data_IF_962681607872
#
_entry.id   IF_962681607872
#
_cell.length_a   1.000
_cell.length_b   1.000
_cell.length_c   1.000
_cell.angle_alpha   90.00
_cell.angle_beta   90.00
_cell.angle_gamma   90.00
#
_symmetry.space_group_name_H-M   'P 1'
#
loop_
_entity.id
_entity.type
_entity.pdbx_description
1 polymer ?
#
# COMPACT_ATOMS: atom_id res chain seq x y z
N UNK A 1 36.45 -19.04 14.66
CA UNK A 1 35.02 -19.41 14.15
C UNK A 1 33.94 -18.63 15.38
N UNK A 2 34.13 -17.45 14.97
CA UNK A 2 33.19 -16.41 15.93
C UNK A 2 32.23 -15.54 14.20
N UNK A 3 31.33 -15.28 14.43
CA UNK A 3 30.47 -14.86 13.98
C UNK A 3 30.40 -13.40 13.26
N UNK A 4 30.11 -13.15 12.07
CA UNK A 4 29.91 -11.98 11.40
C UNK A 4 28.90 -10.99 11.74
N UNK A 5 28.70 -10.03 12.74
CA UNK A 5 28.16 -8.81 13.04
C UNK A 5 27.50 -8.23 11.52
N UNK A 6 26.53 -7.61 11.88
CA UNK A 6 25.75 -7.50 11.09
C UNK A 6 25.98 -5.51 11.37
N UNK A 7 26.98 -4.98 10.15
CA UNK A 7 26.92 -3.41 10.35
C UNK A 7 25.74 -2.50 10.20
N UNK A 8 25.23 -2.13 10.45
CA UNK A 8 23.78 -1.75 10.17
C UNK A 8 24.37 -0.04 10.34
N UNK A 9 24.96 0.69 8.61
CA UNK A 9 24.82 1.87 8.73
C UNK A 9 24.06 2.82 8.60
N UNK A 10 23.59 3.38 9.94
CA UNK A 10 22.61 4.63 9.74
C UNK A 10 23.24 5.38 9.95
N UNK A 11 23.60 6.48 8.47
CA UNK A 11 23.69 7.91 8.11
C UNK A 11 22.55 9.12 8.95
N UNK A 12 22.45 9.61 9.92
CA UNK A 12 22.05 10.65 10.71
C UNK A 12 22.42 11.59 9.55
N UNK A 13 21.32 12.62 8.90
CA UNK A 13 20.93 13.40 8.14
C UNK A 13 21.19 14.63 8.80
N UNK A 14 22.06 15.77 8.60
CA UNK A 14 22.30 16.79 9.79
C UNK A 14 21.55 17.63 8.43
N UNK A 15 20.60 18.44 8.77
CA UNK A 15 20.21 19.99 8.58
C UNK A 15 20.89 21.50 8.83
N UNK A 16 21.66 22.25 8.43
CA UNK A 16 22.21 23.30 8.98
C UNK A 16 20.91 24.25 8.27
N UNK A 17 20.82 25.83 9.33
CA UNK A 17 20.03 26.28 9.35
C UNK A 17 19.70 27.28 7.98
N UNK A 18 20.73 27.30 6.85
CA UNK A 18 21.01 27.56 5.59
C UNK A 18 20.63 26.77 4.80
N UNK A 19 19.62 25.80 5.01
CA UNK A 19 18.82 24.64 3.95
C UNK A 19 20.04 24.35 2.92
N UNK A 20 21.64 24.40 3.03
CA UNK A 20 22.38 23.49 2.34
C UNK A 20 22.67 22.23 3.24
N UNK A 21 22.72 21.22 1.67
CA UNK A 21 22.98 19.09 2.36
C UNK A 21 23.99 19.49 2.36
N UNK A 22 25.07 19.13 3.70
CA UNK A 22 26.41 18.52 3.44
C UNK A 22 26.24 17.12 3.68
N UNK A 23 27.23 16.36 3.22
CA UNK A 23 27.58 14.84 3.29
C UNK A 23 28.38 14.93 4.49
N UNK A 24 28.07 14.14 5.18
CA UNK A 24 28.84 13.26 6.25
C UNK A 24 30.24 12.77 5.79
N UNK A 25 31.00 13.25 5.16
CA UNK A 25 32.43 12.21 5.04
C UNK A 25 33.32 13.22 5.28
N UNK A 26 32.96 14.48 5.34
CA UNK A 26 34.45 15.18 5.74
C UNK A 26 35.17 16.11 7.33
N UNK A 27 34.29 14.97 8.19
CA UNK A 27 34.53 15.78 9.21
C UNK A 27 34.71 14.03 10.36
N UNK A 28 35.53 13.22 9.64
CA UNK A 28 35.62 12.18 10.92
C UNK A 28 37.33 11.89 11.13
N UNK A 29 37.85 12.63 11.34
CA UNK A 29 38.95 12.53 11.48
C UNK A 29 39.40 13.52 13.00
N UNK A 30 38.75 12.89 13.64
CA UNK A 30 39.41 12.75 15.25
C UNK A 30 38.11 12.55 16.14
N UNK A 31 38.70 11.69 17.27
CA UNK A 31 37.93 10.99 18.04
C UNK A 31 36.78 9.93 18.07
N UNK A 32 37.86 8.75 18.41
CA UNK A 32 37.44 7.24 18.76
C UNK A 32 37.57 7.81 20.18
N UNK A 33 36.28 7.62 20.95
CA UNK A 33 35.76 6.41 21.89
C UNK A 33 34.55 5.84 22.02
N UNK A 34 35.04 4.69 22.60
CA UNK A 34 33.74 3.73 23.01
C UNK A 34 32.83 4.19 23.61
N UNK A 35 31.68 4.29 23.32
CA UNK A 35 30.42 4.31 24.62
C UNK A 35 30.26 3.35 24.84
N UNK A 36 30.21 2.78 26.04
CA UNK A 36 29.71 1.80 26.76
C UNK A 36 28.34 1.87 27.06
N UNK A 37 27.47 0.50 26.62
CA UNK A 37 26.61 0.61 26.67
C UNK A 37 25.77 0.12 28.36
N UNK A 38 25.23 -0.34 29.13
CA UNK A 38 24.57 -0.53 30.13
C UNK A 38 23.50 -1.84 30.08
N UNK A 39 24.09 -2.88 30.38
CA UNK A 39 22.79 -4.18 30.12
C UNK A 39 21.52 -4.05 31.36
N UNK A 40 20.72 -4.57 30.06
CA UNK A 40 19.48 -4.65 30.47
C UNK A 40 19.12 -5.62 31.12
N UNK A 41 18.22 -5.95 32.37
CA UNK A 41 18.04 -7.16 33.12
C UNK A 41 17.39 -7.73 32.55
N UNK A 42 17.43 -9.20 32.62
CA UNK A 42 16.70 -10.57 32.75
C UNK A 42 15.63 -10.80 33.35
N UNK A 43 14.12 -10.68 32.77
CA UNK A 43 13.42 -11.41 33.93
C UNK A 43 12.18 -12.04 32.62
N UNK A 44 12.85 -13.70 32.95
CA UNK A 44 12.00 -14.53 32.79
C UNK A 44 10.93 -15.17 33.55
N UNK A 45 9.45 -14.97 33.16
CA UNK A 45 8.25 -15.69 34.30
C UNK A 45 7.44 -15.43 33.34
N UNK A 46 6.36 -16.47 34.01
CA UNK A 46 6.02 -17.26 33.12
C UNK A 46 4.06 -17.04 32.45
N UNK A 47 3.70 -18.00 31.39
CA UNK A 47 2.41 -17.69 30.61
C UNK A 47 1.55 -18.14 31.92
N UNK A 48 0.56 -17.15 31.80
CA UNK A 48 -0.95 -17.20 31.96
C UNK A 48 -1.84 -17.14 30.87
N UNK A 49 -2.68 -18.50 30.93
CA UNK A 49 -3.46 -18.68 29.60
C UNK A 49 -5.03 -17.87 30.15
N UNK A 50 -5.30 -16.86 29.70
CA UNK A 50 -7.02 -16.70 29.69
C UNK A 50 -7.53 -16.73 28.94
N UNK A 51 -8.66 -17.35 28.96
CA UNK A 51 -10.01 -17.83 27.88
C UNK A 51 -10.73 -16.58 27.44
N UNK A 52 -11.38 -17.00 26.38
CA UNK A 52 -11.93 -15.83 25.27
C UNK A 52 -12.66 -14.55 26.08
N UNK A 53 -12.62 -13.27 26.66
CA UNK A 53 -13.89 -12.66 26.40
C UNK A 53 -14.11 -11.76 24.94
N UNK A 54 -15.45 -12.01 24.73
CA UNK A 54 -15.98 -11.67 23.48
C UNK A 54 -16.51 -10.50 23.48
N UNK A 55 -15.48 -9.26 22.78
CA UNK A 55 -15.63 -7.67 22.80
C UNK A 55 -16.47 -7.76 21.50
N UNK A 56 -17.48 -7.06 21.90
CA UNK A 56 -18.54 -6.47 20.18
C UNK A 56 -17.57 -5.48 19.55
N UNK A 57 -18.13 -4.67 18.77
CA UNK A 57 -17.29 -4.17 18.15
C UNK A 57 -17.19 -2.62 18.77
N UNK A 58 -16.01 -2.36 19.06
CA UNK A 58 -15.99 -0.92 19.64
C UNK A 58 -16.06 0.23 18.33
N UNK A 59 -17.08 1.29 18.95
CA UNK A 59 -17.45 2.30 18.33
C UNK A 59 -16.35 2.95 18.42
N UNK A 60 -15.54 3.65 17.37
CA UNK A 60 -14.88 4.64 17.04
C UNK A 60 -15.63 5.80 17.69
N UNK A 61 -14.82 6.15 18.49
CA UNK A 61 -14.92 7.43 19.02
C UNK A 61 -14.38 8.71 18.04
N UNK A 62 -14.53 9.34 17.40
CA UNK A 62 -13.84 10.32 16.38
C UNK A 62 -14.38 11.71 17.46
N UNK A 63 -13.36 11.91 17.99
CA UNK A 63 -13.30 13.50 18.48
C UNK A 63 -12.93 14.53 17.50
N UNK A 64 -13.81 15.65 17.55
CA UNK A 64 -13.63 16.74 16.64
C UNK A 64 -12.42 17.74 17.27
N UNK A 65 -11.44 17.28 15.80
CA UNK A 65 -10.29 18.62 15.35
C UNK A 65 -10.21 18.84 14.19
N UNK A 66 -10.83 19.19 13.74
CA UNK A 66 -10.23 20.41 12.73
C UNK A 66 -11.60 21.65 13.29
N UNK A 67 -10.71 22.52 13.42
CA UNK A 67 -11.73 23.89 12.88
C UNK A 67 -11.73 24.51 11.53
N UNK A 68 -13.25 24.70 11.36
CA UNK A 68 -13.89 25.42 10.32
C UNK A 68 -12.95 26.40 9.89
N UNK A 69 -11.31 26.06 9.64
CA UNK A 69 -10.86 26.73 8.84
C UNK A 69 -11.09 26.42 7.41
N UNK A 70 -12.17 27.63 6.46
CA UNK A 70 -12.24 27.38 5.28
C UNK A 70 -11.22 26.93 4.27
N UNK A 71 -11.29 25.38 4.06
CA UNK A 71 -10.21 24.79 3.23
C UNK A 71 -10.06 25.23 2.04
N UNK A 72 -9.32 26.17 1.26
CA UNK A 72 -9.21 26.99 0.34
C UNK A 72 -8.43 26.20 -0.70
N UNK A 73 -8.04 26.16 -1.82
CA UNK A 73 -8.01 25.62 -2.76
C UNK A 73 -6.40 25.19 -2.57
N UNK A 74 -5.39 26.81 -2.18
CA UNK A 74 -3.81 26.29 -1.96
C UNK A 74 -3.83 25.14 -0.49
N UNK A 75 -4.41 25.41 0.41
CA UNK A 75 -4.33 24.21 1.38
C UNK A 75 -4.34 23.00 1.29
N UNK A 76 -5.16 22.47 0.08
CA UNK A 76 -5.49 21.18 -0.38
C UNK A 76 -4.15 20.21 -0.45
N UNK A 77 -2.62 20.85 -1.30
CA UNK A 77 -1.81 20.05 -1.06
C UNK A 77 -0.94 20.02 0.01
N UNK A 78 -1.32 21.08 0.96
CA UNK A 78 -0.34 20.65 1.93
C UNK A 78 -1.52 19.52 3.20
N UNK A 79 -2.75 19.04 3.02
CA UNK A 79 -3.64 18.27 3.57
C UNK A 79 -3.05 16.89 2.39
N UNK A 80 -2.84 16.94 1.04
CA UNK A 80 -2.73 15.48 0.84
C UNK A 80 -1.50 15.00 1.32
N UNK A 81 -0.43 16.31 1.39
CA UNK A 81 1.09 15.63 1.85
C UNK A 81 1.16 14.97 2.83
N UNK A 82 0.62 15.86 4.19
CA UNK A 82 0.22 15.18 5.49
C UNK A 82 -0.62 13.78 5.91
N UNK A 83 -1.53 14.20 4.96
CA UNK A 83 -2.46 12.88 5.39
C UNK A 83 -2.21 11.59 4.17
N UNK A 84 -1.72 11.54 2.92
CA UNK A 84 -0.87 10.40 2.48
C UNK A 84 0.26 10.34 2.42
N UNK A 85 0.85 8.43 2.37
CA UNK A 85 1.99 8.53 1.70
C UNK A 85 1.79 7.14 0.92
N UNK A 86 2.71 7.30 0.19
CA UNK A 86 3.12 6.22 -1.24
C UNK A 86 4.39 5.61 -0.94
N UNK A 87 3.94 4.03 -0.56
CA UNK A 87 5.13 3.33 -0.25
C UNK A 87 5.28 2.08 -1.38
N UNK A 88 6.13 2.87 -2.11
CA UNK A 88 6.75 1.78 -3.48
C UNK A 88 7.90 1.02 -3.47
N UNK A 89 7.19 -0.27 -3.75
CA UNK A 89 8.24 -0.97 -3.64
C UNK A 89 9.06 -1.26 -5.16
N UNK A 90 10.44 -1.02 -5.15
CA UNK A 90 10.78 -1.27 -6.39
C UNK A 90 11.61 -2.74 -5.92
N UNK A 91 12.23 -3.38 -6.86
CA UNK A 91 12.66 -5.30 -7.23
C UNK A 91 13.36 -5.16 -7.73
N UNK A 92 15.03 -5.41 -7.94
CA UNK A 92 15.46 -5.80 -8.87
C UNK A 92 15.62 -7.55 -8.73
N UNK A 93 15.12 -7.93 -9.99
CA UNK A 93 14.72 -9.55 -10.12
C UNK A 93 16.25 -10.03 -10.36
N UNK A 94 16.25 -11.09 -9.73
CA UNK A 94 17.49 -11.98 -9.92
C UNK A 94 17.90 -12.43 -11.35
N UNK A 95 19.20 -12.32 -11.57
CA UNK A 95 20.05 -12.64 -12.67
C UNK A 95 19.42 -12.46 -14.38
N UNK A 96 18.05 -11.36 -14.46
CA UNK A 96 17.39 -10.88 -15.18
C UNK A 96 17.37 -9.02 -15.58
N UNK A 97 18.85 -8.85 -16.65
CA UNK A 97 18.86 -7.79 -16.77
C UNK A 97 17.43 -7.61 -17.61
N UNK A 98 17.41 -8.10 -18.47
CA UNK A 98 16.33 -7.19 -19.30
C UNK A 98 14.95 -7.00 -19.22
N UNK A 99 14.67 -7.86 -17.99
CA UNK A 99 13.42 -7.36 -17.51
C UNK A 99 13.18 -6.60 -16.37
N UNK A 100 14.57 -6.33 -16.00
CA UNK A 100 15.30 -4.96 -14.85
C UNK A 100 15.16 -4.28 -15.37
N UNK A 101 15.64 -3.62 -16.55
CA UNK A 101 15.89 -2.76 -17.26
C UNK A 101 14.54 -2.00 -17.89
N UNK A 102 13.86 -2.72 -18.50
CA UNK A 102 11.94 -2.56 -18.45
C UNK A 102 11.53 -2.16 -17.16
N UNK A 103 11.56 -2.35 -16.30
CA UNK A 103 10.86 -2.04 -14.90
C UNK A 103 11.66 -1.32 -14.16
N UNK A 104 12.75 -1.14 -14.39
CA UNK A 104 13.16 0.13 -13.69
C UNK A 104 12.83 1.94 -14.59
N UNK A 105 12.87 1.10 -16.04
CA UNK A 105 12.22 2.09 -16.73
C UNK A 105 10.45 2.72 -15.82
N UNK A 106 9.82 1.52 -15.80
CA UNK A 106 8.34 2.12 -15.34
C UNK A 106 8.30 2.69 -14.11
N UNK A 107 9.10 1.61 -13.51
CA UNK A 107 9.22 2.41 -12.15
C UNK A 107 9.61 4.43 -12.26
N UNK A 108 10.46 4.35 -12.96
CA UNK A 108 10.86 6.07 -12.85
C UNK A 108 9.27 6.95 -13.92
N UNK A 109 9.00 6.56 -14.67
CA UNK A 109 7.32 6.53 -15.30
C UNK A 109 6.67 6.91 -14.36
N UNK A 110 6.41 5.91 -13.53
CA UNK A 110 5.90 5.86 -12.37
C UNK A 110 5.63 7.28 -11.27
N UNK A 111 6.83 7.34 -11.11
CA UNK A 111 7.91 8.57 -10.00
C UNK A 111 7.19 9.83 -10.60
N UNK A 112 7.66 9.57 -12.26
CA UNK A 112 7.52 10.92 -12.65
C UNK A 112 5.92 11.02 -12.75
N UNK A 113 5.12 10.47 -12.90
CA UNK A 113 3.71 10.55 -12.46
C UNK A 113 2.62 11.12 -11.13
N UNK A 114 2.99 9.86 -10.20
CA UNK A 114 3.04 10.50 -8.84
C UNK A 114 3.29 12.00 -8.51
N UNK A 115 5.00 11.78 -8.97
CA UNK A 115 5.29 13.42 -7.95
C UNK A 115 4.57 14.72 -9.14
N UNK A 116 4.23 14.16 -10.27
CA UNK A 116 3.56 15.70 -11.15
C UNK A 116 2.00 15.67 -11.29
N UNK A 117 1.00 14.73 -10.88
CA UNK A 117 -0.24 14.30 -10.72
C UNK A 117 -0.75 14.29 -9.20
N UNK A 118 0.21 14.22 -8.26
CA UNK A 118 -0.49 14.08 -6.89
C UNK A 118 0.50 14.84 -6.09
N UNK A 119 -0.36 15.45 -5.08
CA UNK A 119 0.79 16.07 -3.83
C UNK A 119 0.55 14.70 -2.18
N UNK A 120 0.87 13.78 -2.74
CA UNK A 120 0.78 12.20 -2.11
C UNK A 120 2.33 12.81 -2.18
N UNK A 121 2.93 12.40 -0.65
CA UNK A 121 4.32 11.99 0.14
C UNK A 121 5.02 10.66 -0.40
N UNK A 122 5.71 10.79 -1.28
CA UNK A 122 6.66 9.54 -1.74
C UNK A 122 7.78 8.90 -0.79
N UNK A 123 7.36 7.10 -0.59
CA UNK A 123 8.32 6.96 0.43
C UNK A 123 9.26 5.67 -0.81
N UNK A 124 10.66 5.29 -0.51
CA UNK A 124 10.58 4.49 -2.16
C UNK A 124 11.09 3.17 -1.20
N UNK A 125 11.05 1.99 -1.05
CA UNK A 125 11.79 0.66 -0.86
C UNK A 125 12.32 -0.21 -1.92
N UNK A 126 14.16 0.03 -1.75
CA UNK A 126 14.20 -0.45 -3.10
C UNK A 126 15.32 -1.30 -2.52
N UNK A 127 15.06 -2.74 -3.30
CA UNK A 127 15.20 -4.40 -2.95
C UNK A 127 15.96 -4.92 -4.01
N UNK A 128 17.79 -5.41 -3.78
CA UNK A 128 18.19 -6.15 -4.43
C UNK A 128 19.05 -5.01 -5.48
N UNK A 129 18.64 -4.56 -5.25
CA UNK A 129 19.73 -2.58 -5.75
C UNK A 129 21.12 -3.07 -5.74
N UNK A 130 22.01 -3.03 -6.36
CA UNK A 130 23.47 -2.66 -6.15
C UNK A 130 23.84 -1.47 -5.69
N UNK A 131 25.03 -0.89 -5.03
CA UNK A 131 25.31 0.58 -4.83
C UNK A 131 25.43 1.17 -5.58
N UNK A 132 26.03 1.13 -7.01
CA UNK A 132 26.01 1.73 -8.28
C UNK A 132 24.85 2.06 -8.66
N UNK A 133 23.80 1.41 -8.78
CA UNK A 133 22.08 1.95 -9.22
C UNK A 133 21.75 2.47 -8.49
N UNK A 134 21.88 2.19 -7.03
CA UNK A 134 21.60 3.11 -6.28
C UNK A 134 22.26 4.77 -6.15
N UNK A 135 23.17 4.41 -6.61
CA UNK A 135 23.90 6.24 -6.32
C UNK A 135 23.66 6.74 -7.37
N UNK A 136 23.60 5.92 -8.29
CA UNK A 136 22.91 6.81 -10.33
C UNK A 136 21.68 6.87 -10.03
N UNK A 137 20.99 6.05 -9.45
CA UNK A 137 19.61 6.74 -9.57
C UNK A 137 19.28 8.28 -8.37
N UNK A 138 20.03 8.22 -7.53
CA UNK A 138 19.55 9.37 -6.53
C UNK A 138 20.40 10.73 -7.00
N UNK A 139 21.30 10.72 -7.83
CA UNK A 139 22.11 11.41 -8.54
C UNK A 139 21.02 12.13 -9.79
N UNK A 140 20.06 11.09 -10.10
CA UNK A 140 19.13 11.66 -11.15
C UNK A 140 19.80 11.90 -12.59
N UNK A 141 19.44 11.36 -13.68
CA UNK A 141 20.25 11.39 -14.84
C UNK A 141 19.25 12.25 -15.86
N UNK A 142 18.15 12.93 -15.40
CA UNK A 142 17.68 13.80 -16.06
C UNK A 142 16.89 15.19 -14.75
N UNK A 143 17.04 16.06 -15.69
CA UNK A 143 16.37 16.91 -14.72
C UNK A 143 15.03 17.10 -14.09
N UNK A 144 14.27 16.19 -15.18
CA UNK A 144 13.07 15.50 -14.30
C UNK A 144 13.15 14.89 -13.47
N UNK A 145 13.72 14.23 -13.11
CA UNK A 145 14.16 13.08 -12.03
C UNK A 145 14.63 13.69 -10.80
N UNK A 146 15.43 14.76 -11.24
CA UNK A 146 16.38 15.56 -9.98
C UNK A 146 15.06 15.87 -9.05
N UNK A 147 14.05 16.55 -9.74
CA UNK A 147 12.74 17.30 -9.12
C UNK A 147 12.09 16.38 -8.21
N UNK A 148 11.91 15.53 -9.25
CA UNK A 148 10.56 14.06 -8.35
C UNK A 148 11.53 13.71 -6.99
N UNK A 149 12.71 13.39 -7.18
CA UNK A 149 13.63 13.08 -6.37
C UNK A 149 13.84 13.76 -4.97
N UNK A 150 13.58 15.13 -5.05
CA UNK A 150 13.38 16.40 -4.32
C UNK A 150 11.90 16.23 -3.42
N UNK A 151 11.32 15.36 -4.17
CA UNK A 151 10.01 14.76 -3.36
C UNK A 151 9.74 13.65 -2.85
N UNK A 152 10.79 12.76 -2.86
CA UNK A 152 10.98 11.61 -1.95
C UNK A 152 11.21 12.22 -0.79
N UNK A 153 10.43 11.57 0.22
CA UNK A 153 10.61 11.76 1.11
C UNK A 153 11.55 11.22 1.97
N UNK A 154 11.79 9.78 1.64
CA UNK A 154 12.71 8.18 2.32
C UNK A 154 12.70 7.28 1.59
N UNK A 155 13.89 7.31 1.34
CA UNK A 155 14.48 5.98 0.99
C UNK A 155 14.98 4.59 1.87
N UNK A 156 14.19 3.36 1.53
CA UNK A 156 15.10 2.26 2.64
C UNK A 156 15.53 1.20 1.49
N UNK A 157 16.94 1.54 1.62
CA UNK A 157 17.82 0.40 0.14
C UNK A 157 17.72 -0.90 0.73
N UNK A 158 18.37 -1.96 0.18
CA UNK A 158 18.55 -3.07 0.80
C UNK A 158 19.38 -4.23 -0.68
N UNK A 159 20.53 -4.09 -0.46
CA UNK A 159 21.03 -4.63 -1.13
C UNK A 159 20.80 -6.69 -1.60
N UNK A 160 20.66 -7.05 -0.36
CA UNK A 160 20.28 -8.46 -0.99
C UNK A 160 18.54 -8.48 -1.33
N UNK A 161 18.65 -9.43 -2.42
CA UNK A 161 17.21 -10.23 -2.38
C UNK A 161 15.95 -10.59 -1.08
N UNK A 162 15.24 -9.92 -1.21
CA UNK A 162 13.88 -10.29 -0.33
C UNK A 162 12.52 -10.93 -1.21
N UNK A 163 12.01 -11.54 -0.25
CA UNK A 163 10.39 -12.09 -0.67
C UNK A 163 10.00 -10.80 -1.01
N UNK A 164 8.85 -10.98 -1.73
CA UNK A 164 7.65 -10.27 -1.97
C UNK A 164 6.73 -9.52 -0.28
N UNK A 165 6.60 -10.49 0.21
CA UNK A 165 6.15 -10.56 1.57
C UNK A 165 7.12 -9.46 2.48
N UNK A 166 7.96 -9.46 2.71
CA UNK A 166 9.00 -8.88 3.10
C UNK A 166 8.95 -7.21 3.14
N UNK A 167 9.15 -7.32 1.59
CA UNK A 167 8.97 -5.81 1.01
C UNK A 167 8.03 -5.32 1.65
N UNK A 168 6.69 -5.87 1.27
CA UNK A 168 5.72 -5.24 1.88
C UNK A 168 5.59 -5.17 3.50
N UNK A 169 5.88 -6.22 4.30
CA UNK A 169 5.60 -5.81 5.80
C UNK A 169 6.73 -4.74 6.02
N UNK A 170 7.93 -4.48 5.38
CA UNK A 170 8.38 -3.03 5.59
C UNK A 170 7.90 -2.14 5.36
N UNK A 171 7.19 -1.66 3.76
CA UNK A 171 6.50 -0.73 3.91
C UNK A 171 5.39 -0.20 4.86
N UNK A 172 4.52 -1.57 5.36
CA UNK A 172 3.38 -1.52 6.06
C UNK A 172 4.23 -0.69 7.60
N UNK A 173 5.45 -1.39 7.99
CA UNK A 173 6.11 -1.20 9.31
C UNK A 173 6.52 0.73 9.13
N UNK A 174 6.98 0.91 8.12
CA UNK A 174 7.01 2.26 7.81
C UNK A 174 5.76 3.46 8.16
N UNK A 175 4.81 2.60 7.01
CA UNK A 175 3.42 3.32 7.17
C UNK A 175 3.09 3.76 9.00
N UNK A 176 2.84 2.54 9.69
CA UNK A 176 2.16 2.44 10.45
C UNK A 176 3.30 3.55 11.66
N UNK A 177 4.51 3.61 11.27
CA UNK A 177 4.89 4.33 12.03
C UNK A 177 4.68 5.86 11.58
N UNK A 178 4.57 5.88 11.04
CA UNK A 178 4.58 7.67 10.34
C UNK A 178 3.01 8.23 11.25
N UNK A 179 2.82 9.52 10.05
CA UNK A 179 1.93 10.45 10.96
C UNK A 179 0.37 10.33 9.89
N UNK A 180 1.26 9.46 8.71
CA UNK A 180 0.15 9.43 7.48
C UNK A 180 -1.37 8.67 7.97
N UNK A 181 -2.28 9.66 7.67
CA UNK A 181 -3.54 8.75 7.62
C UNK A 181 -4.02 7.72 7.06
N UNK A 182 -3.27 7.81 5.77
CA UNK A 182 -3.45 6.51 4.40
C UNK A 182 -2.09 6.14 4.31
N UNK A 183 -1.99 5.00 3.85
CA UNK A 183 -0.93 4.54 2.90
C UNK A 183 -1.28 3.75 1.69
N UNK A 184 -0.85 4.53 0.62
CA UNK A 184 -0.78 3.69 -0.33
C UNK A 184 0.22 2.64 -0.68
N UNK A 185 -0.16 1.19 -0.45
CA UNK A 185 1.14 0.08 -1.31
C UNK A 185 1.02 0.24 -2.31
N UNK A 186 2.07 0.44 -3.05
CA UNK A 186 2.24 0.10 -4.19
C UNK A 186 3.43 -0.60 -4.84
N UNK A 187 3.49 -1.39 -5.90
CA UNK A 187 4.66 -1.97 -6.88
C UNK A 187 5.23 -0.96 -7.93
N UNK A 188 6.49 -0.99 -8.29
CA UNK A 188 7.08 -0.65 -9.28
C UNK A 188 6.77 -0.13 -10.52
N UNK A 189 5.09 -0.36 -11.24
CA UNK A 189 4.48 0.24 -12.42
C UNK A 189 3.36 0.67 -12.50
N UNK A 190 2.92 0.76 -10.67
CA UNK A 190 1.47 1.20 -11.00
C UNK A 190 0.90 2.54 -10.85
N UNK A 191 0.20 3.22 -11.09
CA UNK A 191 -0.32 4.58 -11.56
C UNK A 191 -2.03 4.27 -11.76
N UNK A 192 -3.01 5.42 -11.76
CA UNK A 192 -4.09 5.60 -12.03
C UNK A 192 -3.84 5.85 -13.24
N UNK A 193 -5.34 5.81 -14.04
CA UNK A 193 -5.53 6.10 -15.19
C UNK A 193 -5.98 7.62 -15.52
N UNK A 194 -5.40 8.16 -16.27
CA UNK A 194 -5.82 9.84 -16.16
C UNK A 194 -7.41 10.66 -17.45
N UNK A 195 -7.28 9.09 -17.83
CA UNK A 195 -8.86 9.51 -18.49
C UNK A 195 -9.79 10.29 -18.34
N UNK A 196 -10.93 11.15 -18.70
CA UNK A 196 -11.23 12.21 -18.47
C UNK A 196 -12.44 11.47 -17.95
N UNK A 197 -13.19 10.28 -18.55
CA UNK A 197 -14.06 9.53 -18.22
C UNK A 197 -14.37 8.80 -16.77
N UNK A 198 -12.98 8.91 -16.13
CA UNK A 198 -13.17 8.64 -14.78
C UNK A 198 -13.06 9.90 -13.86
N UNK A 199 -14.35 9.47 -12.63
CA UNK A 199 -14.67 10.24 -12.11
C UNK A 199 -13.80 10.42 -10.36
N UNK A 200 -12.66 10.79 -10.83
CA UNK A 200 -11.93 11.63 -9.82
C UNK A 200 -10.53 11.14 -10.00
N UNK A 201 -9.93 9.66 -10.49
CA UNK A 201 -8.73 9.26 -10.90
C UNK A 201 -7.99 9.97 -9.39
N UNK A 202 -6.84 10.27 -9.72
CA UNK A 202 -5.59 11.45 -9.14
C UNK A 202 -6.15 12.17 -8.13
N UNK A 203 -6.87 13.09 -8.49
CA UNK A 203 -7.71 14.13 -7.49
C UNK A 203 -8.79 13.06 -6.38
N UNK A 204 -8.86 12.12 -6.07
CA UNK A 204 -9.46 11.17 -4.56
C UNK A 204 -8.55 11.25 -3.62
N UNK A 205 -7.25 11.75 -3.89
CA UNK A 205 -6.47 12.13 -2.66
C UNK A 205 -6.58 13.55 -2.34
N UNK A 206 -6.97 14.43 -3.18
CA UNK A 206 -7.09 15.48 -2.64
C UNK A 206 -8.83 15.51 -2.35
N UNK A 207 -9.93 15.07 -2.55
CA UNK A 207 -11.24 15.09 -2.55
C UNK A 207 -11.42 14.70 -1.34
N UNK A 208 -10.90 13.38 -1.04
CA UNK A 208 -10.49 12.79 0.87
C UNK A 208 -10.21 12.86 1.38
N UNK A 209 -8.96 14.24 1.18
CA UNK A 209 -8.27 15.31 2.27
C UNK A 209 -8.81 15.97 3.26
N UNK A 210 -9.86 16.49 2.32
CA UNK A 210 -10.93 17.58 2.50
C UNK A 210 -12.06 16.98 3.29
N UNK A 211 -12.58 15.92 3.14
CA UNK A 211 -14.14 15.21 3.83
C UNK A 211 -13.71 14.07 4.90
N UNK A 212 -12.21 14.00 5.14
CA UNK A 212 -11.53 12.81 5.89
C UNK A 212 -12.56 11.76 6.66
N UNK A 213 -13.54 12.54 7.36
CA UNK A 213 -14.13 12.02 8.81
C UNK A 213 -15.30 11.71 8.03
N UNK A 214 -15.72 11.79 6.52
CA UNK A 214 -17.09 11.11 6.26
C UNK A 214 -16.71 9.65 5.65
N UNK A 215 -15.29 9.36 5.49
CA UNK A 215 -14.73 7.77 5.19
C UNK A 215 -15.00 6.82 6.27
N UNK A 216 -15.83 7.14 7.36
CA UNK A 216 -16.01 6.14 8.43
C UNK A 216 -16.39 4.84 7.98
N UNK A 217 -15.95 3.99 8.02
CA UNK A 217 -16.11 2.49 7.62
C UNK A 217 -15.52 2.30 6.55
N UNK A 218 -14.67 2.46 5.80
CA UNK A 218 -13.48 2.25 4.90
C UNK A 218 -12.50 2.05 5.35
N UNK A 219 -11.69 1.19 5.50
CA UNK A 219 -10.56 0.84 6.21
C UNK A 219 -9.20 0.15 4.85
N UNK A 220 -9.90 -0.28 4.28
CA UNK A 220 -8.85 -0.92 2.75
C UNK A 220 -9.45 -0.78 2.03
N UNK A 221 -8.94 -0.24 0.81
CA UNK A 221 -9.42 -0.35 -0.52
C UNK A 221 -8.68 0.00 -1.74
N UNK A 222 -9.21 -0.39 -2.99
CA UNK A 222 -7.83 -0.51 -3.70
C UNK A 222 -9.01 -0.62 -5.45
N UNK A 223 -8.07 0.53 -6.57
CA UNK A 223 -8.70 0.28 -7.58
C UNK A 223 -9.47 -0.42 -8.62
N UNK A 224 -10.38 -0.56 -9.13
CA UNK A 224 -10.70 -0.97 -10.71
C UNK A 224 -9.08 -1.30 -11.36
N UNK A 225 -9.47 -2.80 -11.00
CA UNK A 225 -8.41 -3.65 -12.56
C UNK A 225 -9.19 -3.86 -13.49
N UNK A 226 -8.63 -2.64 -14.51
CA UNK A 226 -9.26 -2.54 -15.68
C UNK A 226 -8.86 -3.64 -16.83
N UNK A 227 -8.43 -4.84 -16.54
CA UNK A 227 -7.81 -6.14 -16.89
C UNK A 227 -9.03 -6.71 -16.62
N UNK A 228 -9.55 -7.02 -15.63
CA UNK A 228 -10.66 -7.56 -14.92
C UNK A 228 -12.13 -7.60 -14.74
N UNK A 229 -12.43 -5.85 -14.85
CA UNK A 229 -13.54 -5.27 -14.72
C UNK A 229 -13.98 -4.52 -15.97
N UNK A 230 -15.61 -4.86 -16.74
CA UNK A 230 -16.04 -3.43 -17.44
C UNK A 230 -16.04 -2.53 -16.71
N UNK A 231 -15.32 -1.58 -16.51
CA UNK A 231 -14.95 -0.21 -16.14
C UNK A 231 -16.22 0.69 -16.68
N UNK A 232 -16.39 0.69 -17.72
CA UNK A 232 -17.24 1.29 -18.26
C UNK A 232 -18.69 1.33 -17.96
N UNK A 233 -19.16 0.10 -17.70
CA UNK A 233 -20.45 -0.30 -16.73
C UNK A 233 -20.35 -0.12 -15.13
N UNK A 234 -19.52 -0.71 -14.74
CA UNK A 234 -19.16 -0.10 -13.19
C UNK A 234 -19.62 1.36 -13.08
N UNK A 235 -18.83 2.04 -13.82
CA UNK A 235 -18.50 3.75 -13.54
C UNK A 235 -19.77 4.54 -14.32
N UNK A 236 -19.53 3.75 -15.44
CA UNK A 236 -20.95 4.96 -16.61
C UNK A 236 -22.03 4.56 -16.91
N UNK A 237 -22.33 3.19 -16.54
CA UNK A 237 -23.15 2.57 -16.92
C UNK A 237 -23.44 1.84 -18.30
N UNK A 238 -22.12 1.81 -19.08
CA UNK A 238 -22.50 1.47 -20.33
C UNK A 238 -21.24 0.28 -20.96
N UNK A 239 -22.51 -1.04 -21.11
CA UNK A 239 -21.72 -2.12 -21.50
C UNK A 239 -22.32 -2.02 -23.15
N UNK A 240 -21.12 -2.66 -23.59
CA UNK A 240 -21.01 -2.74 -25.11
C UNK A 240 -21.79 -1.37 -26.14
N UNK A 241 -21.27 0.10 -25.88
CA UNK A 241 -22.00 1.50 -26.17
C UNK A 241 -23.38 1.57 -26.04
N UNK A 242 -23.83 0.80 -24.90
CA UNK A 242 -25.36 0.66 -24.68
C UNK A 242 -25.19 1.10 -23.17
N UNK A 243 -26.37 2.55 -22.93
CA UNK A 243 -26.30 2.56 -21.02
C UNK A 243 -27.30 1.94 -20.86
N UNK A 244 -26.89 0.88 -19.68
CA UNK A 244 -27.70 0.12 -19.24
C UNK A 244 -28.12 0.37 -17.61
N UNK A 245 -27.26 1.64 -17.18
CA UNK A 245 -27.16 2.02 -16.08
C UNK A 245 -27.06 3.62 -16.01
N UNK A 246 -28.66 4.24 -16.37
CA UNK A 246 -28.21 5.54 -16.35
C UNK A 246 -27.73 6.51 -15.59
N UNK A 247 -27.99 6.29 -13.72
CA UNK A 247 -27.71 6.68 -13.20
C UNK A 247 -26.13 6.94 -12.55
N UNK A 248 -25.86 6.06 -13.01
CA UNK A 248 -24.26 5.32 -12.37
C UNK A 248 -23.40 6.28 -12.58
N UNK A 249 -22.97 7.16 -13.89
CA UNK A 249 -22.07 8.09 -14.18
C UNK A 249 -22.41 9.48 -13.41
N UNK A 250 -24.03 9.39 -13.20
CA UNK A 250 -23.74 10.81 -11.62
C UNK A 250 -23.56 10.52 -10.67
N UNK A 251 -23.80 9.21 -10.31
CA UNK A 251 -23.43 8.64 -9.37
C UNK A 251 -22.29 8.82 -8.51
N UNK A 252 -21.28 8.43 -9.49
CA UNK A 252 -20.05 8.70 -9.68
C UNK A 252 -19.10 9.50 -9.45
N UNK A 253 -20.19 11.01 -10.24
CA UNK A 253 -19.66 12.33 -10.14
C UNK A 253 -19.90 12.84 -8.92
N UNK A 254 -20.79 12.49 -8.06
CA UNK A 254 -21.16 13.35 -6.94
C UNK A 254 -20.47 12.31 -6.00
N UNK A 255 -20.68 11.02 -5.65
CA UNK A 255 -20.45 10.57 -4.52
C UNK A 255 -18.47 9.89 -5.07
N UNK A 256 -17.88 9.15 -3.84
CA UNK A 256 -16.89 8.28 -3.93
C UNK A 256 -17.77 7.18 -4.04
N UNK A 257 -17.47 6.18 -4.32
CA UNK A 257 -18.25 4.91 -4.17
C UNK A 257 -17.55 3.74 -3.94
N UNK A 258 -17.43 2.99 -2.24
CA UNK A 258 -16.76 1.75 -2.52
C UNK A 258 -17.43 0.74 -2.01
N UNK A 259 -17.01 -0.50 -3.19
CA UNK A 259 -18.08 -1.83 -3.08
C UNK A 259 -16.91 -2.77 -2.32
N UNK A 260 -17.57 -3.24 -1.19
CA UNK A 260 -16.94 -4.91 -0.91
C UNK A 260 -16.56 -5.59 -1.97
N UNK A 261 -15.67 -5.55 -1.96
CA UNK A 261 -14.49 -6.55 -2.78
C UNK A 261 -13.68 -6.98 -2.07
N UNK A 262 -12.86 -8.36 -2.64
CA UNK A 262 -11.72 -9.09 -1.24
C UNK A 262 -10.85 -9.65 -2.33
N UNK A 263 -10.93 -9.54 -3.75
CA UNK A 263 -9.64 -9.45 -4.73
C UNK A 263 -9.23 -8.22 -5.06
N UNK A 264 -8.18 -8.22 -3.88
CA UNK A 264 -7.48 -6.99 -3.16
C UNK A 264 -6.24 -7.35 -4.78
N UNK A 265 -5.64 -6.21 -5.25
CA UNK A 265 -4.56 -6.09 -6.29
C UNK A 265 -3.60 -5.45 -5.65
N UNK A 266 -2.76 -6.08 -5.38
CA UNK A 266 -1.33 -5.74 -5.10
C UNK A 266 -0.25 -5.13 -5.42
N UNK A 267 -0.75 -4.66 -6.80
CA UNK A 267 0.07 -3.50 -7.17
C UNK A 267 -0.47 -2.10 -6.71
N UNK A 268 -1.79 -2.25 -6.34
CA UNK A 268 -2.00 -1.22 -5.97
C UNK A 268 -3.23 -1.20 -4.95
N UNK A 269 -3.04 -0.84 -3.39
CA UNK A 269 -3.79 -0.71 -2.08
C UNK A 269 -3.59 0.29 -1.42
N UNK A 270 -4.71 0.59 -0.84
CA UNK A 270 -4.71 1.94 0.29
C UNK A 270 -5.14 1.36 1.57
N UNK A 271 -4.57 1.45 2.80
CA UNK A 271 -4.83 0.98 4.11
C UNK A 271 -4.73 2.54 4.92
N UNK A 272 -5.76 2.30 5.91
CA UNK A 272 -5.66 3.35 6.76
C UNK A 272 -5.04 3.11 8.14
N UNK A 273 -4.24 3.98 8.58
CA UNK A 273 -3.24 3.87 9.87
C UNK A 273 -3.94 3.65 11.00
N UNK A 274 -4.09 2.47 11.38
CA UNK A 274 -4.79 1.80 12.25
C UNK A 274 -4.48 2.34 13.58
N UNK A 275 -3.14 2.99 13.79
CA UNK A 275 -2.50 2.84 15.08
C UNK A 275 -2.77 4.35 15.52
N UNK A 276 -3.43 5.50 14.73
CA UNK A 276 -4.07 6.18 14.94
C UNK A 276 -5.34 6.23 15.46
N UNK A 277 -6.01 5.47 15.50
CA UNK A 277 -7.02 4.90 15.65
C UNK A 277 -7.06 4.40 16.84
N UNK A 278 -6.57 3.76 17.76
CA UNK A 278 -5.73 2.61 18.57
C UNK A 278 -6.44 1.45 18.25
N UNK A 279 -6.28 1.31 17.11
CA UNK A 279 -7.13 -0.61 16.20
C UNK A 279 -5.55 -1.05 16.27
N UNK A 280 -6.09 -2.62 15.87
CA UNK A 280 -4.99 -3.45 15.85
C UNK A 280 -4.18 -3.32 14.24
N UNK A 281 -2.96 -3.16 14.03
CA UNK A 281 -2.67 -2.95 12.68
C UNK A 281 -2.56 -4.15 12.33
N UNK A 282 -3.18 -4.50 10.78
CA UNK A 282 -2.93 -5.46 9.83
C UNK A 282 -1.52 -5.01 9.41
N UNK A 283 -0.80 -6.90 9.70
CA UNK A 283 0.26 -6.78 9.39
C UNK A 283 0.40 -8.53 9.48
N UNK A 284 0.64 -8.57 7.97
CA UNK A 284 0.92 -10.24 7.74
C UNK A 284 2.45 -10.90 8.44
N UNK A 285 1.77 -12.23 8.47
CA UNK A 285 3.66 -12.72 8.46
C UNK A 285 4.38 -12.95 7.85
N UNK A 286 5.64 -12.46 8.40
CA UNK A 286 6.79 -12.50 7.06
C UNK A 286 7.07 -14.07 6.94
N UNK A 287 6.42 -15.26 7.53
CA UNK A 287 6.66 -16.19 7.21
C UNK A 287 5.82 -16.89 5.73
N UNK A 288 4.66 -16.24 5.48
CA UNK A 288 3.99 -16.57 4.69
C UNK A 288 4.73 -16.07 3.20
N UNK A 289 5.92 -16.92 3.24
CA UNK A 289 6.66 -17.05 1.74
C UNK A 289 5.59 -17.61 0.24
N UNK A 290 4.16 -17.93 0.27
CA UNK A 290 3.55 -18.74 -1.00
C UNK A 290 3.53 -17.19 -1.46
N UNK A 291 2.99 -17.33 -2.65
CA UNK A 291 2.30 -16.25 -3.43
C UNK A 291 0.76 -16.06 -3.08
N UNK A 292 0.26 -14.25 -3.53
CA UNK A 292 -1.28 -14.27 -2.68
C UNK A 292 -0.79 -13.17 -1.46
N UNK A 293 -0.01 -12.72 -1.22
CA UNK A 293 0.46 -11.76 0.12
C UNK A 293 -0.56 -10.68 -0.12
N UNK A 294 -0.79 -10.62 -1.07
CA UNK A 294 -2.06 -9.68 -1.33
C UNK A 294 -3.43 -9.91 -0.92
N UNK A 295 -3.87 -11.67 -1.60
CA UNK A 295 -5.50 -11.45 -0.76
C UNK A 295 -4.40 -12.20 0.65
N UNK A 296 -3.99 -12.38 1.36
CA UNK A 296 -3.83 -12.85 2.64
C UNK A 296 -3.89 -11.69 3.16
N UNK A 297 -3.04 -10.70 2.74
CA UNK A 297 -3.50 -9.04 3.71
C UNK A 297 -4.84 -8.96 3.45
N UNK A 298 -5.62 -9.39 2.89
CA UNK A 298 -7.08 -8.84 2.56
C UNK A 298 -7.47 -9.51 3.69
N UNK A 299 -7.57 -11.18 3.43
CA UNK A 299 -8.12 -12.59 4.51
C UNK A 299 -7.49 -11.63 5.69
N UNK A 300 -6.46 -11.37 6.88
CA UNK A 300 -6.32 -11.00 7.74
C UNK A 300 -6.92 -9.46 7.70
N UNK A 301 -6.46 -8.81 7.08
CA UNK A 301 -7.84 -7.39 7.82
C UNK A 301 -9.02 -7.67 7.81
N UNK A 302 -9.89 -8.90 7.23
CA UNK A 302 -11.41 -8.84 7.15
C UNK A 302 -11.32 -10.04 8.83
N UNK A 303 -10.57 -10.75 8.92
CA UNK A 303 -11.07 -11.32 9.75
C UNK A 303 -10.71 -11.05 11.06
N UNK A 304 -9.73 -9.57 11.13
CA UNK A 304 -9.91 -8.76 12.10
C UNK A 304 -10.93 -7.40 12.26
N UNK A 305 -12.17 -7.64 11.14
CA UNK A 305 -13.36 -6.76 11.01
C UNK A 305 -13.36 -6.04 10.20
N UNK A 306 -11.97 -5.57 9.61
CA UNK A 306 -12.06 -4.69 8.78
C UNK A 306 -12.35 -4.51 7.49
N UNK A 307 -12.99 -3.52 6.74
CA UNK A 307 -13.69 -3.95 5.40
C UNK A 307 -12.44 -3.36 4.35
N UNK A 308 -12.76 -4.26 3.48
CA UNK A 308 -11.76 -4.40 1.87
C UNK A 308 -12.61 -3.92 1.09
N UNK A 309 -12.81 -3.09 0.11
CA UNK A 309 -13.29 -2.06 -0.74
C UNK A 309 -13.07 -2.12 -1.76
N UNK A 310 -13.45 -2.62 -3.06
CA UNK A 310 -12.69 -1.35 -4.61
C UNK A 310 -13.90 -0.08 -4.43
N UNK A 311 -12.57 0.76 -4.77
CA UNK A 311 -13.22 2.19 -4.70
C UNK A 311 -13.16 2.25 -6.38
N UNK A 312 -14.72 2.53 -7.15
CA UNK A 312 -14.87 2.24 -8.09
C UNK A 312 -14.83 3.97 -8.92
N UNK A 313 -14.26 5.15 -8.13
CA UNK A 313 -13.88 6.36 -8.71
C UNK A 313 -12.30 6.50 -9.66
N UNK A 314 -11.48 5.02 -9.11
CA UNK A 314 -10.47 5.04 -9.50
C UNK A 314 -10.22 3.81 -10.18
N UNK A 315 -8.97 3.55 -11.31
CA UNK A 315 -8.67 2.73 -12.69
C UNK A 315 -7.12 2.74 -11.92
N UNK A 316 -7.00 1.29 -12.17
CA UNK A 316 -5.21 1.17 -11.80
C UNK A 316 -4.96 1.29 -13.46
N UNK A 317 -3.86 1.49 -14.15
CA UNK A 317 -3.01 1.40 -15.00
C UNK A 317 -1.70 1.04 -14.46
N UNK A 318 -1.37 -0.11 -15.11
CA UNK A 318 0.04 -0.48 -14.81
C UNK A 318 0.67 -0.59 -16.19
N UNK A 319 2.07 -0.13 -16.15
CA UNK A 319 2.89 0.19 -17.33
C UNK A 319 3.60 -1.46 -17.59
N UNK A 320 3.37 -2.16 -16.82
CA UNK A 320 3.97 -3.88 -17.52
C UNK A 320 2.92 -4.31 -17.72
N UNK A 321 3.31 -4.73 -18.80
CA UNK A 321 2.55 -6.09 -19.77
C UNK A 321 2.48 -7.14 -19.20
N UNK A 322 1.72 -7.91 -19.05
CA UNK A 322 1.53 -9.53 -18.19
C UNK A 322 2.76 -10.37 -18.50
N UNK A 323 3.40 -10.25 -19.82
CA UNK A 323 4.29 -10.94 -19.88
C UNK A 323 6.33 -10.50 -19.88
N UNK A 324 5.84 -9.07 -19.01
CA UNK A 324 6.88 -8.84 -18.30
C UNK A 324 6.88 -8.97 -16.38
N UNK A 325 5.50 -9.76 -16.43
CA UNK A 325 5.08 -10.31 -14.58
C UNK A 325 6.30 -10.82 -14.04
N UNK A 326 6.73 -10.50 -12.73
CA UNK A 326 7.75 -11.45 -12.09
C UNK A 326 7.53 -12.69 -11.62
N UNK A 327 6.17 -13.36 -11.91
CA UNK A 327 5.36 -14.41 -11.36
C UNK A 327 5.60 -15.16 -12.37
N UNK A 328 6.44 -14.96 -13.47
CA UNK A 328 6.59 -16.40 -14.53
C UNK A 328 5.39 -16.56 -15.45
N UNK A 329 5.39 -17.70 -16.33
CA UNK A 329 4.50 -18.20 -17.08
C UNK A 329 3.17 -18.83 -16.42
N UNK A 330 2.13 -18.34 -16.85
CA UNK A 330 0.76 -18.34 -16.59
C UNK A 330 0.50 -19.76 -15.58
N UNK A 331 0.70 -20.96 -16.25
CA UNK A 331 0.30 -22.02 -15.60
C UNK A 331 1.30 -22.28 -14.31
N UNK A 332 2.66 -21.93 -14.04
CA UNK A 332 3.18 -21.69 -12.92
C UNK A 332 2.50 -20.91 -11.78
N UNK A 333 1.80 -19.99 -12.53
CA UNK A 333 1.34 -19.01 -11.43
C UNK A 333 -0.33 -19.44 -10.78
N UNK A 334 -0.67 -20.48 -11.53
CA UNK A 334 -2.12 -21.00 -11.30
C UNK A 334 -1.52 -21.91 -9.84
N UNK A 335 -0.74 -22.79 -10.36
CA UNK A 335 0.07 -23.84 -9.31
C UNK A 335 0.58 -22.89 -7.90
N UNK A 336 0.85 -21.59 -8.21
CA UNK A 336 1.50 -21.52 -6.85
C UNK A 336 0.00 -20.55 -6.42
N UNK A 337 -0.53 -19.90 -6.76
CA UNK A 337 -1.79 -19.67 -6.57
C UNK A 337 -2.37 -20.43 -5.34
N UNK A 338 -3.03 -21.53 -6.04
CA UNK A 338 -3.35 -22.92 -5.53
C UNK A 338 -2.90 -22.91 -3.90
N UNK A 339 -1.51 -23.22 -3.86
CA UNK A 339 -0.77 -23.16 -2.99
C UNK A 339 -1.02 -22.44 -1.66
N UNK A 340 -1.02 -21.22 -2.14
CA UNK A 340 -1.06 -19.80 -1.18
C UNK A 340 -2.73 -20.29 -0.90
N UNK A 341 -3.85 -20.30 -1.45
CA UNK A 341 -5.21 -20.40 -1.14
C UNK A 341 -5.30 -21.42 -0.25
N UNK A 342 -4.81 -22.66 -0.70
CA UNK A 342 -5.30 -23.56 0.34
C UNK A 342 -4.37 -23.56 2.02
N UNK A 343 -3.45 -22.65 1.65
CA UNK A 343 -2.66 -22.22 2.80
C UNK A 343 -3.51 -21.46 3.72
N UNK A 344 -4.02 -20.25 2.75
CA UNK A 344 -5.17 -19.32 3.47
C UNK A 344 -6.22 -20.09 4.02
N UNK A 345 -7.13 -20.88 3.26
CA UNK A 345 -8.00 -21.83 3.63
C UNK A 345 -8.03 -22.73 5.00
N UNK A 346 -6.81 -23.37 5.33
CA UNK A 346 -6.27 -23.55 6.10
C UNK A 346 -6.04 -22.45 7.85
N UNK A 347 -5.37 -21.82 7.55
CA UNK A 347 -5.30 -20.51 8.60
C UNK A 347 -6.64 -19.82 9.30
N UNK A 348 -7.64 -19.90 7.68
CA UNK A 348 -8.89 -19.38 8.36
C UNK A 348 -10.27 -20.04 8.01
N UNK A 349 -10.11 -21.58 8.77
CA UNK A 349 -10.89 -22.79 8.27
C UNK A 349 -12.14 -22.36 9.02
N UNK A 350 -11.69 -22.17 10.96
CA UNK A 350 -12.56 -22.03 11.65
C UNK A 350 -13.55 -20.57 11.21
N UNK A 351 -13.21 -19.35 11.12
CA UNK A 351 -13.98 -18.40 10.14
C UNK A 351 -14.98 -18.95 8.89
N UNK A 352 -14.90 -19.60 8.25
CA UNK A 352 -15.40 -20.53 7.08
C UNK A 352 -14.97 -20.14 5.84
N UNK A 353 -13.53 -19.70 5.59
CA UNK A 353 -12.38 -19.49 4.52
C UNK A 353 -12.38 -21.20 4.14
N UNK A 354 -12.82 -21.77 2.94
CA UNK A 354 -12.65 -22.52 1.92
C UNK A 354 -12.24 -22.42 0.57
N UNK A 355 -11.27 -23.35 -0.06
CA UNK A 355 -11.66 -23.64 -1.47
C UNK A 355 -12.62 -23.58 -2.04
N UNK A 356 -12.68 -23.24 -3.76
CA UNK A 356 -13.71 -23.50 -4.76
C UNK A 356 -13.43 -24.84 -5.13
N UNK A 357 -14.44 -25.63 -5.12
CA UNK A 357 -14.73 -27.05 -6.06
C UNK A 357 -14.05 -26.71 -7.77
N UNK A 358 -14.95 -25.41 -8.00
CA UNK A 358 -14.06 -25.28 -9.75
C UNK A 358 -14.36 -23.63 -9.51
N UNK A 359 -13.31 -23.13 -9.96
CA UNK A 359 -12.05 -23.30 -10.32
C UNK A 359 -11.44 -23.62 -8.78
N UNK A 360 -10.80 -24.55 -8.87
CA UNK A 360 -9.74 -25.35 -7.77
C UNK A 360 -8.50 -24.36 -6.78
N UNK A 361 -8.53 -23.16 -7.88
CA UNK A 361 -7.35 -22.19 -7.46
C UNK A 361 -7.66 -21.02 -6.57
N UNK A 362 -9.05 -21.09 -6.56
CA UNK A 362 -9.55 -19.93 -6.09
C UNK A 362 -10.05 -19.81 -5.00
N UNK A 363 -10.73 -18.96 -4.04
CA UNK A 363 -11.16 -18.95 -2.40
C UNK A 363 -12.90 -19.02 -2.95
N UNK A 364 -13.20 -19.95 -1.79
CA UNK A 364 -15.30 -19.42 -1.26
C UNK A 364 -14.92 -18.31 -0.44
N UNK A 365 -15.26 -17.08 -0.55
CA UNK A 365 -14.87 -15.99 0.22
C UNK A 365 -16.33 -15.26 1.34
N UNK A 366 -17.51 -16.18 0.71
CA UNK A 366 -18.88 -15.98 1.25
C UNK A 366 -19.23 -16.11 2.41
N UNK A 367 -19.48 -17.57 3.08
CA UNK A 367 -19.15 -17.75 4.43
C UNK A 367 -18.17 -16.78 5.67
N UNK A 368 -17.10 -16.77 5.19
CA UNK A 368 -15.89 -15.92 5.47
C UNK A 368 -16.29 -14.81 5.95
N UNK A 369 -16.62 -13.81 4.66
CA UNK A 369 -17.15 -12.40 4.49
C UNK A 369 -18.63 -12.23 5.54
N UNK A 370 -19.27 -13.35 6.04
CA UNK A 370 -20.71 -12.93 6.10
C UNK A 370 -19.92 -13.67 7.74
N UNK A 371 -19.45 -14.22 8.46
CA UNK A 371 -18.88 -14.48 9.56
C UNK A 371 -18.38 -13.32 10.19
N UNK A 372 -17.06 -12.95 9.10
CA UNK A 372 -16.06 -11.40 9.91
C UNK A 372 -16.84 -10.14 9.74
N UNK A 373 -17.74 -10.05 8.52
CA UNK A 373 -17.96 -8.79 8.50
C UNK A 373 -19.45 -8.36 8.64
N UNK A 374 -20.11 -9.54 9.47
CA UNK A 374 -21.74 -9.46 9.16
C UNK A 374 -22.59 -8.56 9.82
N UNK A 375 -23.58 -7.73 9.13
CA UNK A 375 -23.88 -6.17 9.53
C UNK A 375 -23.13 -4.79 9.02
N UNK A 376 -22.24 -4.90 8.22
CA UNK A 376 -21.67 -4.11 7.49
C UNK A 376 -22.30 -3.96 6.21
N UNK A 377 -22.33 -2.54 5.97
CA UNK A 377 -22.80 -2.61 4.26
C UNK A 377 -21.94 -2.49 3.49
N UNK A 378 -22.50 -3.35 2.25
CA UNK A 378 -21.59 -4.10 0.83
C UNK A 378 -21.20 -2.69 -0.18
N UNK A 379 -21.85 -1.72 0.09
CA UNK A 379 -21.81 -0.18 -0.41
C UNK A 379 -21.81 1.12 0.11
N UNK A 380 -20.67 1.50 0.21
CA UNK A 380 -20.52 3.23 1.31
C UNK A 380 -20.42 4.16 0.08
N UNK A 381 -21.03 5.09 0.24
CA UNK A 381 -21.22 6.18 -0.93
C UNK A 381 -20.86 7.02 -0.08
N UNK A 382 -20.08 8.34 -0.45
CA UNK A 382 -19.19 9.58 0.50
C UNK A 382 -19.64 10.62 -0.65
N UNK A 383 -20.39 11.79 -0.24
CA UNK A 383 -20.44 12.92 -1.62
C UNK A 383 -19.22 13.71 -1.37
N UNK A 384 -18.97 13.79 -2.35
CA UNK A 384 -17.60 14.69 -2.95
C UNK A 384 -17.47 16.03 -2.06
N UNK A 385 -16.76 16.57 -2.21
CA UNK A 385 -16.53 17.88 -1.61
C UNK A 385 -17.01 18.96 -2.42
N UNK A 386 -17.86 19.75 -2.48
CA UNK A 386 -18.36 20.80 -3.61
C UNK A 386 -17.83 21.87 -3.79
#
# INVERSE_FOLDING_TARGET
MLEQDQLLILMPLIHTPAGDRIFACDALTDVMQPVVMPALPSLATPMVVAAPETHGPAMSSFGPHVSEERINEDHVPMLVRRQWGAYITCFRPKDNDALWAKRFTNFRRQLIWWATKTDVSIYLNLNGWNFKEFDDFLVGDSPEMKKVLKRVVDFWYNAQDQKLINNRVKCLEHFYASEHRWGIMLDDDAVLSDEEHHNSSWRLFAEMSVNEHNYEGVDVFFPINAAKSPWGLEVNGIKDDVVVKPDNAERHRLNHVFTGNTDLKGSMFVVRNFRLSHQPVVMPDPAYTLHGEDTYFAMLAISMGYSVRRCNNIILREFTSPRDSYFGAPEARRDAMREGNLRLAEMFADKGLRMKQDPEHLLFKDDFIRHCLGGKPVSLEVPKPQ
#
